data_IF_802982124049
#
_entry.id   IF_802982124049
#
_cell.length_a   1.000
_cell.length_b   1.000
_cell.length_c   1.000
_cell.angle_alpha   90.00
_cell.angle_beta   90.00
_cell.angle_gamma   90.00
#
_symmetry.space_group_name_H-M   'P 1'
#
loop_
_entity.id
_entity.type
_entity.pdbx_description
1 polymer ?
#
# COMPACT_ATOMS: atom_id res chain seq x y z
N UNK A 1 -8.45 -11.53 2.89
CA UNK A 1 -7.99 -10.48 3.58
C UNK A 1 -9.06 -9.40 3.82
N UNK A 2 -10.33 -10.17 3.85
CA UNK A 2 -11.44 -9.47 4.35
C UNK A 2 -11.25 -8.00 5.08
N UNK A 3 -10.39 -7.92 6.02
CA UNK A 3 -9.78 -7.08 7.07
C UNK A 3 -9.69 -6.20 6.62
N UNK A 4 -9.42 -5.82 4.41
CA UNK A 4 -9.06 -4.40 4.48
C UNK A 4 -10.80 -3.70 3.70
N UNK A 5 -11.85 -4.20 4.19
CA UNK A 5 -13.17 -3.79 4.09
C UNK A 5 -12.80 -2.10 4.74
N UNK A 6 -12.38 -2.61 6.25
CA UNK A 6 -12.39 -1.25 7.00
C UNK A 6 -11.55 -0.11 6.79
N UNK A 7 -10.80 -0.54 5.77
CA UNK A 7 -10.01 0.54 4.62
C UNK A 7 -10.80 1.34 3.83
N UNK A 8 -12.12 0.70 3.41
CA UNK A 8 -12.50 1.31 2.49
C UNK A 8 -12.72 0.66 1.02
N UNK A 9 -11.78 -0.69 1.42
CA UNK A 9 -11.27 -1.54 -0.14
C UNK A 9 -12.69 -2.70 -0.21
N UNK A 10 -13.23 -2.53 -1.68
CA UNK A 10 -14.29 -3.10 -1.69
C UNK A 10 -14.43 -4.66 -1.81
N UNK A 11 -14.80 -5.83 -2.21
CA UNK A 11 -14.93 -7.03 -2.60
C UNK A 11 -14.64 -7.42 -3.56
N UNK A 12 -14.68 -6.65 -4.51
CA UNK A 12 -14.70 -6.72 -5.87
C UNK A 12 -13.27 -6.37 -6.19
N UNK A 13 -12.49 -5.53 -5.27
CA UNK A 13 -10.76 -4.91 -5.54
C UNK A 13 -10.17 -6.34 -4.24
N UNK A 14 -10.72 -6.91 -3.57
CA UNK A 14 -10.04 -7.91 -2.60
C UNK A 14 -10.24 -9.42 -3.66
N UNK A 15 -11.12 -9.47 -4.22
CA UNK A 15 -10.79 -10.69 -5.46
C UNK A 15 -10.10 -10.52 -6.38
N UNK A 16 -10.22 -9.41 -7.13
CA UNK A 16 -8.51 -9.21 -8.13
C UNK A 16 -7.31 -8.84 -7.53
N UNK A 17 -7.27 -8.93 -5.95
CA UNK A 17 -5.55 -8.98 -5.90
C UNK A 17 -5.26 -10.46 -5.64
N UNK A 18 -6.27 -11.46 -5.04
CA UNK A 18 -6.40 -12.97 -5.20
C UNK A 18 -6.03 -13.23 -6.67
N UNK A 19 -6.41 -12.47 -7.80
CA UNK A 19 -6.11 -13.12 -8.74
C UNK A 19 -4.99 -12.76 -9.27
N UNK A 20 -4.53 -11.52 -9.45
CA UNK A 20 -3.72 -10.98 -9.71
C UNK A 20 -1.73 -11.35 -9.20
N UNK A 21 -2.13 -11.41 -7.84
CA UNK A 21 -0.43 -11.77 -6.98
C UNK A 21 -0.67 -13.58 -6.62
N UNK A 22 0.79 -13.74 -7.25
CA UNK A 22 0.84 -15.28 -6.83
C UNK A 22 0.28 -15.29 -5.16
N UNK A 23 0.18 -16.74 -5.35
CA UNK A 23 -0.02 -17.74 -3.67
C UNK A 23 1.00 -17.13 -2.94
N UNK A 24 2.07 -17.12 -2.78
CA UNK A 24 3.08 -16.57 -2.04
C UNK A 24 3.22 -15.44 -1.52
N UNK A 25 2.43 -14.38 -2.36
CA UNK A 25 2.71 -13.04 -2.01
C UNK A 25 1.00 -12.72 -0.93
N UNK A 26 -0.08 -13.40 -1.15
CA UNK A 26 -0.86 -13.31 -0.78
C UNK A 26 -0.49 -14.29 0.83
N UNK A 27 -0.30 -15.15 0.92
CA UNK A 27 0.30 -15.54 2.29
C UNK A 27 1.07 -14.60 2.71
N UNK A 28 1.83 -14.37 2.30
CA UNK A 28 2.83 -13.03 2.57
C UNK A 28 1.72 -11.87 3.63
N UNK A 29 1.00 -11.42 3.01
CA UNK A 29 0.28 -10.65 3.41
C UNK A 29 -0.78 -11.00 4.13
N UNK A 30 -1.61 -12.18 4.60
CA UNK A 30 -2.08 -12.63 5.36
C UNK A 30 -1.14 -13.05 6.82
N UNK A 31 0.08 -13.54 6.87
CA UNK A 31 0.96 -13.80 7.65
C UNK A 31 1.53 -12.99 8.45
N UNK A 32 2.02 -11.51 7.93
CA UNK A 32 2.16 -10.11 8.40
C UNK A 32 0.91 -8.92 7.88
N UNK A 33 -0.16 -9.56 8.62
CA UNK A 33 -1.05 -8.34 8.87
C UNK A 33 -1.27 -7.41 9.67
N UNK A 34 -0.69 -7.59 10.33
CA UNK A 34 -0.72 -6.22 11.43
C UNK A 34 0.73 -5.07 11.17
N UNK A 35 1.38 -5.77 10.40
CA UNK A 35 2.51 -4.80 9.85
C UNK A 35 1.37 -4.31 8.68
N UNK A 36 0.60 -5.05 7.77
CA UNK A 36 0.36 -4.19 6.74
C UNK A 36 -1.21 -2.89 7.37
N UNK A 37 -1.25 -3.52 7.87
CA UNK A 37 -2.96 -2.65 8.50
C UNK A 37 -1.83 -1.49 9.29
N UNK A 38 -0.96 -1.52 9.91
CA UNK A 38 -0.51 -0.55 10.82
C UNK A 38 0.32 0.45 9.35
N UNK A 39 0.85 0.05 8.40
CA UNK A 39 1.28 0.79 7.59
C UNK A 39 0.10 1.09 6.38
N UNK A 40 -0.95 0.79 6.34
CA UNK A 40 -2.19 1.28 6.20
C UNK A 40 -2.52 2.62 6.79
N UNK A 41 -2.86 2.61 7.72
CA UNK A 41 -2.81 3.42 8.35
C UNK A 41 -2.33 4.29 8.29
N UNK A 42 -1.19 4.25 8.33
CA UNK A 42 0.10 5.13 8.41
C UNK A 42 -0.28 6.10 7.05
N UNK A 43 -0.20 5.44 6.13
CA UNK A 43 -0.73 5.62 4.58
C UNK A 43 -1.90 6.89 4.63
N UNK A 44 -3.03 6.29 5.22
CA UNK A 44 -4.40 6.90 5.02
C UNK A 44 -4.01 8.15 6.06
N UNK A 45 -3.62 8.59 7.30
CA UNK A 45 -3.85 9.44 8.24
C UNK A 45 -2.26 10.63 7.42
N UNK A 46 -1.76 10.32 6.93
CA UNK A 46 -1.18 10.99 5.84
C UNK A 46 -1.39 11.77 4.34
N UNK A 47 -3.17 11.58 4.08
CA UNK A 47 -3.44 11.73 2.93
C UNK A 47 -3.78 10.52 1.53
N UNK A 48 -3.53 9.02 1.73
CA UNK A 48 -3.45 8.65 0.80
C UNK A 48 -5.40 8.38 1.03
N UNK A 49 -5.54 8.48 -0.91
CA UNK A 49 -6.98 8.33 -1.23
C UNK A 49 -6.99 6.99 -2.10
N UNK A 50 -5.84 6.81 -2.49
CA UNK A 50 -6.48 5.39 -3.63
C UNK A 50 -5.49 4.41 -3.28
N UNK A 51 -5.45 3.89 -1.86
CA UNK A 51 -5.22 2.61 -1.41
C UNK A 51 -5.79 1.31 -2.30
N UNK A 52 -6.76 1.40 -3.05
CA UNK A 52 -7.10 0.46 -3.90
C UNK A 52 -6.09 0.25 -5.17
N UNK A 53 -5.48 1.17 -5.79
CA UNK A 53 -4.67 1.46 -6.59
C UNK A 53 -3.42 0.72 -6.03
N UNK A 54 -2.99 1.45 -4.95
CA UNK A 54 -1.64 0.75 -4.27
C UNK A 54 -1.21 -0.35 -4.18
N UNK A 55 -2.53 -0.94 -3.83
CA UNK A 55 -3.00 -2.62 -3.34
C UNK A 55 -2.66 -3.25 -4.88
N UNK A 56 -3.54 -3.03 -6.02
CA UNK A 56 -3.56 -3.41 -7.01
C UNK A 56 -2.25 -3.50 -7.96
N UNK A 57 -1.28 -2.06 -7.83
CA UNK A 57 -0.15 -2.23 -8.64
C UNK A 57 1.03 -2.33 -7.69
N UNK A 58 0.92 -2.48 -6.39
CA UNK A 58 2.35 -2.44 -5.44
C UNK A 58 2.07 -3.11 -4.41
N UNK A 59 0.93 -3.95 -3.93
CA UNK A 59 1.32 -4.90 -2.64
C UNK A 59 2.68 -4.76 -1.92
N UNK A 60 3.43 -4.99 -3.07
CA UNK A 60 5.22 -5.25 -1.94
C UNK A 60 5.54 -4.43 -1.89
N UNK A 61 5.44 -3.32 -1.63
CA UNK A 61 5.43 -2.19 -1.48
C UNK A 61 5.29 -1.65 -0.19
N UNK A 62 4.34 -2.46 0.23
CA UNK A 62 3.83 -2.24 1.46
C UNK A 62 4.36 -3.12 2.33
N UNK A 63 4.73 -4.36 2.25
CA UNK A 63 5.42 -5.26 3.15
C UNK A 63 7.30 -4.74 3.68
N UNK A 64 7.26 -3.94 3.22
CA UNK A 64 8.55 -2.78 3.48
C UNK A 64 8.00 -2.37 5.03
N UNK A 65 6.85 -2.01 5.39
CA UNK A 65 6.83 -1.43 6.58
C UNK A 65 6.44 0.16 6.98
N UNK A 66 5.62 0.56 7.63
CA UNK A 66 5.68 1.91 8.16
C UNK A 66 7.22 2.57 7.95
N UNK A 67 8.26 1.74 8.71
CA UNK A 67 9.32 3.16 9.52
C UNK A 67 9.79 2.60 7.65
N UNK A 68 10.31 1.69 6.95
CA UNK A 68 10.86 1.91 5.92
C UNK A 68 10.55 2.67 4.72
N UNK A 69 8.86 2.80 4.68
CA UNK A 69 8.28 3.49 3.53
C UNK A 69 8.47 4.96 4.04
N UNK A 70 8.22 5.84 5.04
CA UNK A 70 8.90 6.56 5.98
C UNK A 70 10.42 7.08 4.99
N UNK A 71 10.79 6.42 5.30
CA UNK A 71 12.39 6.63 4.75
C UNK A 71 12.43 7.19 3.59
N UNK A 72 11.60 6.18 3.32
CA UNK A 72 11.59 5.88 1.48
C UNK A 72 11.44 7.53 0.96
N UNK A 73 10.11 7.71 1.57
CA UNK A 73 9.50 9.24 1.39
C UNK A 73 10.18 10.55 1.88
N UNK A 74 10.57 10.30 2.97
CA UNK A 74 11.56 11.54 3.00
C UNK A 74 12.97 11.56 2.43
N UNK A 75 13.57 10.97 1.97
CA UNK A 75 14.42 10.96 0.64
C UNK A 75 13.91 11.72 -0.37
N UNK A 76 13.02 11.35 -0.79
CA UNK A 76 12.08 12.58 -2.17
C UNK A 76 11.77 13.74 -1.61
N UNK A 77 11.11 13.71 -0.81
CA UNK A 77 10.42 15.13 -0.53
C UNK A 77 10.42 15.17 1.40
N UNK A 78 8.56 15.28 1.26
CA UNK A 78 7.84 15.06 2.50
C UNK A 78 7.07 14.08 2.35
N UNK A 79 6.57 12.65 3.34
CA UNK A 79 5.72 11.99 3.70
C UNK A 79 4.32 12.42 3.14
N UNK A 80 3.93 13.82 3.16
CA UNK A 80 2.25 13.99 2.41
C UNK A 80 2.53 14.52 1.45
N UNK A 81 3.72 15.03 0.95
CA UNK A 81 3.99 15.68 -0.62
C UNK A 81 4.07 14.29 -1.68
N UNK A 82 5.29 13.08 -0.89
CA UNK A 82 4.85 11.81 -2.14
C UNK A 82 3.64 11.54 -1.62
N UNK A 83 2.85 11.19 -0.73
CA UNK A 83 1.62 10.74 -1.00
C UNK A 83 0.20 11.68 -1.64
N UNK A 84 0.57 12.83 -1.98
CA UNK A 84 -0.01 13.58 -3.08
C UNK A 84 0.13 13.14 -4.33
N UNK A 85 1.61 12.94 -4.33
CA UNK A 85 1.85 12.63 -6.00
C UNK A 85 1.37 10.99 -6.14
N UNK A 86 1.89 10.28 -5.18
CA UNK A 86 1.12 8.82 -5.65
C UNK A 86 -0.82 8.81 -5.59
N UNK A 87 -1.66 9.65 -5.03
CA UNK A 87 -2.62 10.36 -5.31
C UNK A 87 -3.01 10.34 -6.43
N UNK A 88 -2.27 11.29 -7.14
CA UNK A 88 -2.27 11.87 -8.18
C UNK A 88 -1.85 11.19 -9.60
N UNK A 89 -1.09 9.69 -9.48
CA UNK A 89 -0.29 8.74 -10.09
C UNK A 89 0.07 8.20 -9.46
N UNK A 90 -0.28 6.55 -9.01
CA UNK A 90 -0.10 5.43 -8.36
C UNK A 90 1.59 5.10 -8.98
N UNK A 91 2.17 5.25 -10.05
CA UNK A 91 3.26 4.81 -10.48
C UNK A 91 4.40 5.52 -10.39
N UNK A 92 3.80 6.34 -9.39
CA UNK A 92 5.27 7.53 -8.76
C UNK A 92 5.98 6.58 -7.16
N UNK A 93 5.19 5.28 -7.41
CA UNK A 93 6.06 3.97 -6.22
C UNK A 93 6.93 4.05 -7.04
N UNK A 94 6.95 3.41 -8.11
CA UNK A 94 8.35 3.19 -8.72
C UNK A 94 9.12 4.12 -9.25
N UNK A 95 9.36 5.14 -8.84
CA UNK A 95 10.44 5.93 -9.26
C UNK A 95 10.70 6.15 -7.67
N UNK A 96 10.02 5.74 -6.17
CA UNK A 96 10.30 5.46 -4.85
C UNK A 96 11.49 4.56 -5.18
N UNK A 97 11.32 3.29 -5.00
CA UNK A 97 12.10 2.15 -5.21
C UNK A 97 12.86 1.44 -5.58
N UNK A 98 13.56 2.63 -6.75
CA UNK A 98 14.42 2.25 -7.65
C UNK A 98 16.14 2.22 -7.07
#
# INVERSE_FOLDING_TARGET
>A
MNWLKQFGITTDTIKELYKKYEPGVIENALLDQEKLVETIIFLQDNGLKNLDDVLLNNLTFLFFGKKKIKEIMEKDSSVKEVIQKINGDVKYIYKLVK
#
